data_IF_035239412343
#
_entry.id   IF_035239412343
#
_cell.length_a   1.000
_cell.length_b   1.000
_cell.length_c   1.000
_cell.angle_alpha   90.00
_cell.angle_beta   90.00
_cell.angle_gamma   90.00
#
_symmetry.space_group_name_H-M   'P 1'
#
loop_
_entity.id
_entity.type
_entity.pdbx_description
1 polymer ?
#
# COMPACT_ATOMS: atom_id res chain seq x y z
N UNK A 1 23.28 -35.08 -36.41
CA UNK A 1 22.63 -33.19 -36.65
C UNK A 1 21.02 -32.49 -36.57
N UNK A 2 20.71 -33.19 -35.82
CA UNK A 2 19.08 -33.27 -35.11
C UNK A 2 18.47 -32.69 -33.60
N UNK A 3 19.65 -32.20 -33.08
CA UNK A 3 19.49 -32.09 -31.32
C UNK A 3 19.51 -30.38 -31.16
N UNK A 4 20.00 -29.54 -31.87
CA UNK A 4 20.18 -28.08 -31.83
C UNK A 4 18.73 -27.39 -32.23
N UNK A 5 17.99 -28.09 -32.67
CA UNK A 5 16.72 -27.72 -33.44
C UNK A 5 15.71 -27.43 -32.38
N UNK A 6 15.57 -28.45 -31.48
CA UNK A 6 14.77 -28.35 -30.11
C UNK A 6 15.36 -27.32 -28.59
N UNK A 7 16.44 -26.95 -28.80
CA UNK A 7 16.73 -26.09 -27.83
C UNK A 7 16.25 -24.50 -28.34
N UNK A 8 16.18 -24.11 -29.88
CA UNK A 8 16.27 -23.16 -30.05
C UNK A 8 14.57 -22.94 -30.18
N UNK A 9 13.76 -23.91 -30.04
CA UNK A 9 12.06 -23.77 -29.80
C UNK A 9 12.09 -23.52 -28.65
N UNK A 10 12.83 -24.26 -27.48
CA UNK A 10 12.01 -24.03 -26.14
C UNK A 10 12.67 -22.32 -26.17
N UNK A 11 13.59 -21.67 -26.41
CA UNK A 11 13.96 -20.62 -26.14
C UNK A 11 13.17 -19.25 -26.73
N UNK A 12 12.39 -20.08 -27.71
CA UNK A 12 11.49 -19.22 -28.44
C UNK A 12 9.82 -19.08 -27.74
N UNK A 13 9.51 -20.07 -27.01
CA UNK A 13 8.33 -20.21 -26.24
C UNK A 13 8.47 -19.42 -24.87
N UNK A 14 9.76 -19.26 -24.19
CA UNK A 14 9.56 -18.45 -23.01
C UNK A 14 9.97 -17.15 -23.26
N UNK A 15 9.95 -16.65 -24.20
CA UNK A 15 9.94 -14.80 -24.68
C UNK A 15 8.41 -14.39 -24.18
N UNK A 16 7.86 -14.90 -24.93
CA UNK A 16 5.68 -14.41 -24.48
C UNK A 16 5.77 -14.25 -22.88
N UNK A 17 6.03 -15.61 -22.47
CA UNK A 17 5.65 -15.48 -21.18
C UNK A 17 6.54 -14.51 -20.04
N UNK A 18 7.27 -14.48 -20.04
CA UNK A 18 8.19 -13.42 -19.61
C UNK A 18 8.05 -11.76 -19.55
N UNK A 19 7.35 -11.84 -21.33
CA UNK A 19 6.93 -10.31 -21.64
C UNK A 19 5.50 -10.21 -20.70
N UNK A 20 4.66 -11.44 -20.67
CA UNK A 20 3.51 -11.12 -20.16
C UNK A 20 3.68 -10.46 -18.60
N UNK A 21 4.70 -11.56 -18.01
CA UNK A 21 4.66 -11.29 -16.47
C UNK A 21 5.45 -9.97 -16.25
N UNK A 22 6.14 -9.70 -16.61
CA UNK A 22 6.42 -7.67 -16.91
C UNK A 22 5.66 -6.61 -16.82
N UNK A 23 5.11 -7.02 -17.76
CA UNK A 23 3.57 -6.40 -18.14
C UNK A 23 2.79 -6.24 -16.67
N UNK A 24 2.37 -7.34 -16.80
CA UNK A 24 1.14 -7.69 -15.43
C UNK A 24 1.44 -7.16 -14.15
N UNK A 25 3.13 -7.10 -13.65
CA UNK A 25 4.24 -6.45 -12.63
C UNK A 25 3.76 -5.04 -13.17
N UNK A 26 4.28 -4.14 -14.06
CA UNK A 26 4.33 -2.73 -14.22
C UNK A 26 2.50 -2.38 -13.99
N UNK A 27 1.56 -3.31 -14.22
CA UNK A 27 -0.21 -2.68 -14.17
C UNK A 27 -0.21 -2.76 -13.08
N UNK A 28 0.14 -3.91 -12.09
CA UNK A 28 0.09 -4.11 -10.32
C UNK A 28 0.84 -2.44 -9.98
N UNK A 29 2.11 -2.24 -10.09
CA UNK A 29 2.92 -0.96 -9.60
C UNK A 29 1.78 0.24 -10.10
N UNK A 30 1.26 0.36 -10.80
CA UNK A 30 0.41 1.52 -11.59
C UNK A 30 -0.91 1.50 -10.46
N UNK A 31 -1.52 0.03 -10.30
CA UNK A 31 -2.89 -0.05 -9.60
C UNK A 31 -2.29 0.23 -8.39
N UNK A 32 -1.35 -0.08 -7.54
CA UNK A 32 -0.87 0.16 -6.22
C UNK A 32 -0.26 1.56 -6.09
N UNK A 33 0.03 2.20 -7.10
CA UNK A 33 0.54 3.66 -7.25
C UNK A 33 -0.46 4.40 -7.17
N UNK A 34 -1.49 4.15 -8.04
CA UNK A 34 -3.00 5.44 -8.03
C UNK A 34 -3.69 4.92 -7.06
N UNK A 35 -3.83 3.96 -5.79
CA UNK A 35 -3.93 4.21 -4.77
C UNK A 35 -3.44 4.85 -3.77
N UNK A 36 -2.25 4.96 -3.48
CA UNK A 36 -1.51 5.52 -2.89
C UNK A 36 -2.32 7.56 -3.65
N UNK A 37 -1.87 7.71 -4.64
CA UNK A 37 -1.47 9.01 -5.05
C UNK A 37 -2.98 9.10 -5.02
N UNK A 38 -4.38 8.49 -5.61
CA UNK A 38 -5.76 9.14 -5.73
C UNK A 38 -6.62 8.75 -4.42
N UNK A 39 -6.71 7.77 -3.95
CA UNK A 39 -7.00 7.12 -3.40
C UNK A 39 -6.69 7.52 -1.63
N UNK A 40 -5.75 7.06 -1.32
CA UNK A 40 -5.11 7.78 0.25
C UNK A 40 -4.80 9.23 0.24
N UNK A 41 -3.62 9.63 -0.89
CA UNK A 41 -3.62 11.28 -0.54
C UNK A 41 -4.75 12.72 -1.06
N UNK A 42 -5.29 11.59 -2.45
CA UNK A 42 -6.46 12.96 -2.39
C UNK A 42 -8.11 12.80 -1.59
N UNK A 43 -8.29 11.18 -0.68
CA UNK A 43 -9.08 10.81 -0.32
C UNK A 43 -10.30 10.45 -0.87
N UNK A 44 -10.38 9.60 -2.37
CA UNK A 44 -11.46 9.23 -2.76
C UNK A 44 -11.32 8.21 -2.63
N UNK A 45 -12.14 8.29 -1.00
CA UNK A 45 -12.10 6.64 -0.94
C UNK A 45 -13.71 5.85 -1.22
N UNK A 46 -14.40 6.58 -2.44
CA UNK A 46 -15.35 5.82 -3.09
C UNK A 46 -14.57 4.83 -4.54
N UNK A 47 -13.28 5.37 -4.67
CA UNK A 47 -12.60 4.85 -5.57
C UNK A 47 -11.78 3.62 -4.68
N UNK A 48 -11.98 3.34 -3.36
CA UNK A 48 -10.86 2.24 -2.80
C UNK A 48 -11.34 0.82 -3.18
N UNK A 49 -12.25 0.83 -3.40
CA UNK A 49 -12.78 -0.74 -4.13
C UNK A 49 -12.53 -1.24 -5.29
N UNK A 50 -12.35 -0.21 -6.14
CA UNK A 50 -12.13 -0.04 -7.75
C UNK A 50 -10.56 -0.91 -7.76
N UNK A 51 -9.65 -0.90 -6.79
CA UNK A 51 -8.75 -1.38 -6.59
C UNK A 51 -8.35 -2.77 -5.91
N UNK A 52 -9.40 -3.08 -5.26
CA UNK A 52 -9.21 -4.40 -4.38
C UNK A 52 -10.46 -4.83 -4.30
N UNK A 53 -9.97 -6.33 -4.71
CA UNK A 53 -10.97 -7.99 -4.45
C UNK A 53 -12.06 -7.73 -3.15
N UNK A 54 -13.22 -8.27 -3.58
CA UNK A 54 -14.13 -8.33 -2.71
C UNK A 54 -13.77 -9.50 -1.62
N UNK A 55 -12.98 -10.13 -1.47
CA UNK A 55 -12.48 -11.04 -0.33
C UNK A 55 -11.12 -10.85 -0.14
N UNK A 56 -10.69 -9.37 -0.27
CA UNK A 56 -9.71 -8.76 0.48
C UNK A 56 -9.36 -8.95 1.95
N UNK A 57 -7.65 -8.86 2.49
CA UNK A 57 -7.40 -8.88 3.81
C UNK A 57 -6.48 -8.38 3.96
N UNK A 58 -6.60 -7.27 5.32
CA UNK A 58 -5.61 -6.50 5.36
C UNK A 58 -5.11 -7.16 6.88
N UNK A 59 -3.98 -7.87 6.77
CA UNK A 59 -3.21 -7.92 8.00
C UNK A 59 -2.77 -6.99 9.08
N UNK A 60 -3.25 -6.83 9.97
CA UNK A 60 -3.27 -5.19 10.82
C UNK A 60 -2.39 -6.06 12.09
N UNK A 61 -1.48 -6.53 12.41
CA UNK A 61 -0.72 -6.88 13.49
C UNK A 61 -1.19 -8.50 13.81
N UNK A 62 -1.82 -8.27 15.18
CA UNK A 62 -3.12 -8.89 15.35
C UNK A 62 -3.87 -9.73 15.49
N UNK A 63 -4.99 -9.10 14.25
CA UNK A 63 -6.23 -9.53 13.33
C UNK A 63 -5.85 -9.42 12.15
N UNK A 64 -6.99 -9.68 10.91
CA UNK A 64 -7.37 -9.63 10.14
C UNK A 64 -8.63 -8.73 9.80
N UNK A 65 -8.27 -7.97 8.93
CA UNK A 65 -9.66 -6.60 8.83
C UNK A 65 -9.94 -6.87 7.20
N UNK A 66 -11.43 -6.43 6.95
CA UNK A 66 -11.78 -6.69 5.91
C UNK A 66 -12.00 -5.27 4.99
N UNK A 67 -11.91 -5.67 3.65
CA UNK A 67 -12.08 -4.36 2.74
C UNK A 67 -12.51 -2.97 3.34
N UNK A 68 -14.49 -3.24 4.12
CA UNK A 68 -14.82 -2.56 4.77
C UNK A 68 -14.16 -1.59 6.26
N UNK A 69 -13.53 -2.60 7.15
CA UNK A 69 -12.67 -2.13 7.77
C UNK A 69 -11.71 -1.19 7.54
N UNK A 70 -10.79 -1.78 6.66
CA UNK A 70 -9.76 -1.32 5.75
C UNK A 70 -9.79 0.38 5.51
N UNK A 71 -11.43 0.45 4.86
CA UNK A 71 -12.19 1.65 4.25
C UNK A 71 -12.10 2.77 5.48
N UNK A 72 -12.77 1.99 6.34
CA UNK A 72 -13.55 3.01 8.07
C UNK A 72 -11.83 3.09 8.25
N UNK A 73 -10.95 2.54 8.51
CA UNK A 73 -9.44 2.77 9.16
C UNK A 73 -9.23 4.14 8.62
N UNK A 74 -9.10 3.89 7.57
CA UNK A 74 -8.15 5.29 5.92
C UNK A 74 -9.07 6.36 6.14
N UNK A 75 -10.46 5.90 6.12
CA UNK A 75 -11.67 7.03 6.34
C UNK A 75 -10.91 8.09 8.20
N UNK A 76 -11.18 7.34 9.36
CA UNK A 76 -10.52 7.61 10.29
C UNK A 76 -9.49 8.28 10.30
N UNK A 77 -8.03 7.84 10.10
CA UNK A 77 -7.40 8.82 9.36
C UNK A 77 -7.19 10.18 8.87
N UNK A 78 -7.49 9.27 7.85
CA UNK A 78 -8.03 11.27 6.91
C UNK A 78 -8.78 12.06 7.98
N UNK A 79 -9.50 11.79 8.48
CA UNK A 79 -10.14 12.82 9.43
C UNK A 79 -9.38 13.08 10.51
N UNK A 80 -8.72 12.41 11.34
CA UNK A 80 -7.38 12.80 12.13
C UNK A 80 -6.56 13.63 11.57
N UNK A 81 -6.15 13.93 10.46
CA UNK A 81 -5.19 14.66 9.46
C UNK A 81 -5.86 14.97 8.49
N UNK A 82 -6.85 16.18 8.21
CA UNK A 82 -7.70 16.66 7.20
C UNK A 82 -6.89 16.80 6.17
N UNK A 83 -4.94 17.68 6.49
CA UNK A 83 -4.28 17.68 5.54
C UNK A 83 -3.73 16.63 4.90
N UNK A 84 -3.82 15.75 5.33
CA UNK A 84 -2.86 14.59 4.94
C UNK A 84 -2.28 14.14 3.57
N UNK A 85 -1.07 14.61 3.49
CA UNK A 85 -0.61 14.19 1.93
C UNK A 85 0.51 12.80 2.46
N UNK A 86 0.11 11.89 1.28
CA UNK A 86 0.79 10.60 0.98
C UNK A 86 1.28 11.13 -0.25
N UNK A 87 2.98 10.15 -0.36
CA UNK A 87 3.56 10.26 -1.52
C UNK A 87 4.41 9.01 -1.59
N UNK A 88 4.41 8.51 -2.84
CA UNK A 88 5.36 7.47 -3.26
C UNK A 88 6.64 7.37 -3.46
N UNK A 89 7.42 7.03 -2.40
CA UNK A 89 9.31 7.10 -2.72
C UNK A 89 9.78 6.38 -3.79
N UNK A 90 9.52 4.77 -3.62
CA UNK A 90 9.77 3.39 -3.97
C UNK A 90 8.34 2.68 -4.28
N UNK A 91 8.59 1.80 -5.17
CA UNK A 91 7.80 1.09 -5.85
C UNK A 91 8.58 -0.14 -6.63
N UNK A 92 8.40 -1.28 -6.33
CA UNK A 92 8.79 -2.54 -6.57
C UNK A 92 7.84 -3.53 -6.72
N UNK A 93 8.23 -4.60 -7.71
CA UNK A 93 7.43 -5.89 -8.18
C UNK A 93 8.03 -6.84 -7.94
N UNK A 94 7.17 -8.00 -7.53
CA UNK A 94 7.92 -9.51 -7.90
C UNK A 94 6.87 -10.57 -8.27
N UNK A 95 6.84 -11.17 -9.72
CA UNK A 95 5.12 -11.83 -9.15
C UNK A 95 3.81 -10.93 -9.11
N UNK A 96 3.63 -11.40 -8.37
CA UNK A 96 2.07 -10.90 -7.96
C UNK A 96 1.97 -10.09 -6.79
N UNK A 97 3.54 -10.21 -6.05
CA UNK A 97 3.77 -8.99 -5.20
C UNK A 97 4.30 -7.55 -5.81
N UNK A 98 3.88 -7.02 -4.91
CA UNK A 98 4.28 -5.30 -4.71
C UNK A 98 4.67 -4.83 -3.97
N UNK A 99 5.77 -4.06 -2.92
CA UNK A 99 6.31 -2.90 -2.10
C UNK A 99 6.28 -1.62 -2.48
N UNK A 100 5.82 -1.49 -2.01
CA UNK A 100 5.39 -0.14 -1.79
C UNK A 100 6.16 1.50 -0.34
N UNK A 101 7.66 1.64 -0.69
CA UNK A 101 7.73 2.70 0.53
C UNK A 101 7.29 4.09 0.15
N UNK A 102 6.63 4.32 1.14
CA UNK A 102 5.84 6.07 1.22
C UNK A 102 6.56 6.60 2.40
N UNK A 103 5.72 7.61 2.13
CA UNK A 103 5.64 8.97 3.74
C UNK A 103 4.15 9.23 3.91
N UNK A 104 3.89 9.60 4.51
CA UNK A 104 2.65 9.79 4.34
C UNK A 104 2.58 11.58 5.99
N UNK A 105 2.11 12.26 6.09
CA UNK A 105 2.22 13.99 6.93
C UNK A 105 0.65 14.12 6.50
N UNK A 106 0.61 14.79 8.12
CA UNK A 106 -0.35 15.76 8.29
C UNK A 106 -0.49 16.72 9.37
N UNK A 107 -1.27 17.20 9.93
CA UNK A 107 -1.38 17.73 11.55
C UNK A 107 -2.40 17.18 11.98
N UNK A 108 -2.75 16.75 13.03
CA UNK A 108 -3.57 15.68 14.57
C UNK A 108 -4.23 16.77 14.35
N UNK A 109 -5.55 17.45 13.82
CA UNK A 109 -6.87 18.29 14.22
C UNK A 109 -7.63 17.91 14.65
N UNK A 110 -7.89 16.30 14.65
CA UNK A 110 -9.29 15.56 15.31
C UNK A 110 -8.85 14.57 16.29
N UNK A 111 -9.77 13.84 16.99
CA UNK A 111 -8.89 13.01 17.54
C UNK A 111 -9.35 11.44 16.56
N UNK A 112 -8.34 10.41 16.06
CA UNK A 112 -8.61 9.47 15.24
C UNK A 112 -7.52 8.50 15.48
N UNK A 113 -7.30 7.62 14.63
CA UNK A 113 -6.64 6.31 15.23
C UNK A 113 -6.44 5.64 16.23
N UNK A 114 -6.99 6.14 17.34
CA UNK A 114 -7.22 5.55 18.97
C UNK A 114 -6.35 6.29 19.75
N UNK A 115 -5.98 8.14 18.98
CA UNK A 115 -5.45 9.20 19.47
C UNK A 115 -6.36 10.44 19.62
N UNK A 116 -6.19 11.26 20.48
CA UNK A 116 -7.01 12.73 20.74
C UNK A 116 -5.97 13.59 19.78
N UNK A 117 -6.97 14.80 19.56
CA UNK A 117 -6.37 15.94 18.55
C UNK A 117 -5.38 16.61 19.24
N UNK A 118 -4.45 16.91 18.95
CA UNK A 118 -2.87 17.48 19.48
C UNK A 118 -2.68 18.87 18.98
N UNK A 119 -3.15 18.86 17.64
CA UNK A 119 -2.72 19.84 16.95
C UNK A 119 -1.54 20.04 15.92
N UNK A 120 -1.12 19.00 16.46
CA UNK A 120 0.77 18.97 16.19
C UNK A 120 1.03 18.00 15.10
N UNK A 121 2.10 18.82 13.75
CA UNK A 121 2.26 18.09 12.70
C UNK A 121 2.92 16.73 12.98
N UNK A 122 2.66 15.33 12.30
CA UNK A 122 3.68 14.47 12.83
C UNK A 122 3.61 13.96 10.70
N UNK A 123 4.95 13.13 10.53
CA UNK A 123 5.72 12.34 9.58
C UNK A 123 5.57 11.09 9.88
N UNK A 124 5.57 10.11 9.08
CA UNK A 124 5.62 8.82 9.24
C UNK A 124 6.15 8.24 7.93
N UNK A 125 7.78 7.26 7.84
CA UNK A 125 7.54 6.92 6.19
C UNK A 125 7.01 5.19 6.90
N UNK A 126 6.56 4.43 5.94
CA UNK A 126 6.14 3.05 5.99
C UNK A 126 6.04 2.31 4.57
N UNK A 127 6.24 1.08 5.23
CA UNK A 127 5.58 0.24 4.08
C UNK A 127 4.66 -0.95 3.90
N UNK A 128 4.32 -0.49 2.82
CA UNK A 128 3.40 -2.01 1.85
C UNK A 128 3.29 -2.70 1.48
N UNK A 129 2.88 -3.88 1.79
CA UNK A 129 3.09 -4.77 0.34
C UNK A 129 2.10 -5.14 0.43
N UNK A 130 1.40 -5.52 -0.92
CA UNK A 130 0.73 -5.91 -1.64
C UNK A 130 0.53 -7.19 -2.07
N UNK A 131 -0.44 -8.10 -1.97
CA UNK A 131 -0.32 -9.28 -3.20
C UNK A 131 -1.73 -9.12 -4.12
N UNK A 132 -1.17 -9.64 -5.33
CA UNK A 132 -2.13 -9.15 -6.29
C UNK A 132 -2.59 -10.59 -6.99
N UNK A 133 -3.79 -10.73 -7.44
CA UNK A 133 -4.94 -11.64 -8.27
C UNK A 133 -6.45 -11.00 -8.71
N UNK A 134 -5.62 -11.55 -10.21
CA UNK A 134 -6.85 -11.35 -11.14
C UNK A 134 -6.70 -9.65 -11.70
N UNK A 135 -5.32 -8.93 -11.30
CA UNK A 135 -5.58 -7.43 -11.37
C UNK A 135 -5.93 -6.34 -10.73
N UNK A 136 -6.48 -6.96 -9.17
CA UNK A 136 -6.83 -6.67 -8.04
C UNK A 136 -5.82 -6.74 -6.67
N UNK A 137 -5.89 -5.66 -6.09
CA UNK A 137 -5.26 -6.21 -4.50
C UNK A 137 -6.00 -6.83 -4.16
N UNK A 138 -5.48 -7.83 -3.43
CA UNK A 138 -6.27 -9.52 -2.70
C UNK A 138 -5.64 -9.35 -1.24
N UNK A 139 -4.90 -9.40 -0.46
CA UNK A 139 -3.88 -9.13 0.47
C UNK A 139 -3.20 -7.76 0.60
N UNK A 140 -2.98 -7.18 1.93
CA UNK A 140 -1.94 -6.14 1.90
C UNK A 140 -1.39 -6.65 3.43
N UNK A 141 -0.17 -6.23 3.61
CA UNK A 141 0.47 -6.14 5.13
C UNK A 141 1.40 -4.85 4.88
N UNK A 142 1.02 -3.55 5.81
CA UNK A 142 1.52 -2.99 6.31
C UNK A 142 2.56 -2.46 7.60
N UNK A 143 3.56 -1.45 7.73
CA UNK A 143 4.10 -1.65 8.65
C UNK A 143 4.99 0.06 8.71
N UNK A 144 4.28 0.71 9.73
CA UNK A 144 4.58 2.29 9.72
C UNK A 144 5.48 2.54 11.38
N UNK A 145 5.94 3.69 11.08
CA UNK A 145 6.68 3.92 12.83
C UNK A 145 5.62 4.95 13.82
N UNK A 146 5.17 4.07 14.61
CA UNK A 146 3.89 4.10 15.24
C UNK A 146 4.29 5.06 16.58
N UNK A 147 5.61 4.29 17.07
CA UNK A 147 6.23 5.29 17.98
C UNK A 147 6.43 6.01 17.81
N UNK A 148 7.63 6.80 16.58
CA UNK A 148 7.87 8.30 15.98
C UNK A 148 6.45 9.27 15.90
N UNK A 149 5.09 8.49 15.46
CA UNK A 149 3.63 8.99 15.14
C UNK A 149 3.50 10.06 16.58
N UNK A 150 3.67 8.74 18.11
CA UNK A 150 3.47 8.81 18.98
C UNK A 150 4.27 10.02 19.95
N UNK A 151 5.50 10.23 19.41
CA UNK A 151 6.52 11.10 20.27
C UNK A 151 6.01 12.29 19.21
N UNK A 152 6.00 12.74 17.83
CA UNK A 152 5.59 13.99 17.14
C UNK A 152 4.21 14.63 17.99
N UNK A 153 3.32 13.67 18.18
CA UNK A 153 2.13 14.03 18.65
C UNK A 153 1.90 14.28 19.66
N UNK A 154 3.15 13.99 20.84
CA UNK A 154 3.38 14.27 22.22
C UNK A 154 2.84 13.44 23.03
N UNK A 155 2.54 12.36 22.48
CA UNK A 155 2.06 11.57 23.58
C UNK A 155 2.37 10.10 24.42
N UNK A 156 3.66 10.50 23.70
CA UNK A 156 4.81 9.38 24.65
C UNK A 156 6.01 10.39 25.08
N UNK A 157 6.47 9.79 26.43
CA UNK A 157 6.80 10.73 27.26
C UNK A 157 8.55 10.83 25.98
N UNK A 158 9.40 12.11 26.25
CA UNK A 158 10.63 11.56 26.01
C UNK A 158 11.36 10.73 26.69
N UNK A 159 12.37 10.28 26.46
CA UNK A 159 13.47 9.50 27.14
C UNK A 159 13.90 10.42 28.21
N UNK A 160 14.12 10.03 29.21
CA UNK A 160 14.66 10.71 30.75
C UNK A 160 16.09 10.72 30.61
#
# INVERSE_FOLDING_TARGET
MRKASYFLLLLLACMPVMAQQAGEQERNKQIARSFFEQVLDQGRFDQYAESHATDFVAHAGDHDATLEEDIAAAKEERKALPDMKVKVNQIVAERDLVAVYWTASGTNTQAGMGFPATGRKIKSDGMTLFRFKAGKIYEEWSVWDMLSIMRQAGLYPPPQ
#
